data_IF_354468073970
#
_entry.id   IF_354468073970
#
_cell.length_a   1.000
_cell.length_b   1.000
_cell.length_c   1.000
_cell.angle_alpha   90.00
_cell.angle_beta   90.00
_cell.angle_gamma   90.00
#
_symmetry.space_group_name_H-M   'P 1'
#
loop_
_entity.id
_entity.type
_entity.pdbx_description
1 polymer ?
#
# COMPACT_ATOMS: atom_id res chain seq x y z
N UNK A 1 -17.20 -28.42 -34.87
CA UNK A 1 -15.77 -27.96 -34.29
C UNK A 1 -14.62 -26.91 -34.85
N UNK A 2 -14.83 -26.87 -36.20
CA UNK A 2 -14.79 -25.60 -37.29
C UNK A 2 -15.29 -24.37 -36.80
N UNK A 3 -16.37 -24.07 -36.81
CA UNK A 3 -16.69 -22.63 -36.30
C UNK A 3 -16.57 -22.45 -34.70
N UNK A 4 -16.13 -23.36 -33.92
CA UNK A 4 -15.70 -22.93 -32.87
C UNK A 4 -14.63 -22.95 -32.74
N UNK A 5 -13.62 -22.79 -33.70
CA UNK A 5 -12.18 -22.66 -34.05
C UNK A 5 -12.09 -20.95 -34.33
N UNK A 6 -13.06 -20.60 -35.88
CA UNK A 6 -13.09 -19.46 -36.31
C UNK A 6 -14.01 -18.33 -35.30
N UNK A 7 -14.61 -18.66 -34.23
CA UNK A 7 -15.02 -18.04 -33.32
C UNK A 7 -14.13 -17.18 -32.08
N UNK A 8 -13.63 -18.38 -32.12
CA UNK A 8 -12.45 -18.11 -31.07
C UNK A 8 -11.46 -17.21 -31.40
N UNK A 9 -10.93 -17.52 -32.75
CA UNK A 9 -9.67 -17.00 -33.35
C UNK A 9 -10.35 -15.40 -33.58
N UNK A 10 -11.55 -15.56 -33.88
CA UNK A 10 -12.31 -14.13 -34.13
C UNK A 10 -12.03 -12.96 -33.10
N UNK A 11 -12.35 -13.97 -31.74
CA UNK A 11 -12.16 -12.98 -30.48
C UNK A 11 -11.07 -12.86 -30.41
N UNK A 12 -10.15 -13.68 -30.41
CA UNK A 12 -8.70 -13.41 -30.24
C UNK A 12 -8.08 -11.95 -31.04
N UNK A 13 -8.82 -11.86 -32.20
CA UNK A 13 -8.51 -10.73 -33.10
C UNK A 13 -8.92 -9.85 -32.46
N UNK A 14 -9.65 -9.74 -32.17
CA UNK A 14 -10.40 -8.46 -31.05
C UNK A 14 -9.90 -8.22 -30.38
N UNK A 15 -9.15 -9.00 -29.16
CA UNK A 15 -8.50 -8.73 -27.89
C UNK A 15 -6.66 -8.30 -28.19
N UNK A 16 -6.53 -8.74 -29.69
CA UNK A 16 -5.07 -8.34 -29.77
C UNK A 16 -5.02 -7.54 -31.08
N UNK A 17 -5.76 -7.46 -31.53
CA UNK A 17 -5.77 -6.34 -32.73
C UNK A 17 -5.67 -4.98 -32.10
N UNK A 18 -3.87 -4.28 -32.79
CA UNK A 18 -3.62 -2.78 -32.37
C UNK A 18 -4.09 -1.59 -33.16
N UNK A 19 -4.88 -0.52 -33.12
CA UNK A 19 -4.45 -0.34 -31.69
C UNK A 19 -5.81 -0.17 -31.21
N UNK A 20 -5.78 -1.08 -29.83
CA UNK A 20 -7.34 -0.78 -28.79
C UNK A 20 -7.90 0.42 -28.54
N UNK A 21 -9.03 0.43 -28.92
CA UNK A 21 -9.65 1.76 -28.74
C UNK A 21 -9.49 2.48 -27.11
N UNK A 22 -9.26 3.40 -27.32
CA UNK A 22 -8.81 3.77 -25.79
C UNK A 22 -10.08 3.96 -24.95
N UNK A 23 -9.69 2.89 -23.62
CA UNK A 23 -10.96 2.68 -22.46
C UNK A 23 -12.15 3.43 -22.18
N UNK A 24 -12.02 4.80 -22.31
CA UNK A 24 -13.35 5.75 -22.25
C UNK A 24 -14.18 5.85 -23.83
N UNK A 25 -13.76 4.53 -24.93
CA UNK A 25 -14.29 4.85 -26.11
C UNK A 25 -15.15 3.68 -26.37
N UNK A 26 -16.40 3.73 -25.94
CA UNK A 26 -17.69 2.62 -25.47
C UNK A 26 -18.17 2.90 -27.11
N UNK A 27 -18.76 3.21 -27.50
CA UNK A 27 -19.18 3.28 -28.81
C UNK A 27 -18.09 2.65 -29.92
N UNK A 28 -17.14 2.85 -29.66
CA UNK A 28 -16.11 2.30 -30.86
C UNK A 28 -15.92 1.21 -30.40
N UNK A 29 -15.90 0.44 -28.73
CA UNK A 29 -16.26 -1.02 -28.45
C UNK A 29 -17.05 -1.71 -29.00
N UNK A 30 -18.73 -0.85 -28.86
CA UNK A 30 -19.93 -2.09 -29.17
C UNK A 30 -19.92 -2.47 -30.67
N UNK A 31 -19.23 -0.79 -31.88
CA UNK A 31 -19.43 -1.13 -33.36
C UNK A 31 -18.34 -2.21 -33.32
N UNK A 32 -17.36 -2.55 -32.65
CA UNK A 32 -16.25 -4.03 -33.08
C UNK A 32 -17.12 -4.83 -32.49
N UNK A 33 -17.82 -4.77 -31.66
CA UNK A 33 -18.62 -6.01 -31.12
C UNK A 33 -19.86 -6.41 -32.30
N UNK A 34 -20.56 -5.44 -32.64
CA UNK A 34 -21.74 -5.30 -33.79
C UNK A 34 -21.55 -6.28 -34.66
N UNK A 35 -20.16 -5.41 -35.06
CA UNK A 35 -19.65 -6.18 -36.36
C UNK A 35 -19.07 -7.76 -35.83
N UNK A 36 -18.42 -8.19 -35.18
CA UNK A 36 -18.44 -9.51 -34.73
C UNK A 36 -19.60 -10.46 -34.75
N UNK A 37 -20.84 -10.28 -34.38
CA UNK A 37 -21.83 -10.42 -34.10
C UNK A 37 -22.64 -10.53 -35.57
N UNK A 38 -22.33 -9.10 -36.41
CA UNK A 38 -22.75 -9.66 -37.96
C UNK A 38 -21.84 -10.62 -38.86
N UNK A 39 -20.50 -10.48 -38.35
CA UNK A 39 -19.45 -11.84 -39.14
C UNK A 39 -19.99 -12.94 -38.70
N UNK A 40 -20.29 -13.02 -37.53
CA UNK A 40 -20.93 -14.51 -37.03
C UNK A 40 -22.65 -14.79 -37.24
N UNK A 41 -22.97 -13.86 -37.49
CA UNK A 41 -24.95 -14.33 -38.41
C UNK A 41 -24.18 -14.60 -39.83
N UNK A 42 -23.50 -14.51 -40.26
CA UNK A 42 -22.92 -14.19 -41.98
C UNK A 42 -22.51 -15.82 -41.94
N UNK A 43 -21.72 -15.96 -41.02
CA UNK A 43 -20.68 -17.60 -41.18
C UNK A 43 -21.63 -18.78 -40.33
N UNK A 44 -23.10 -18.86 -40.07
CA UNK A 44 -23.98 -19.62 -39.29
C UNK A 44 -22.93 -19.57 -37.78
N UNK A 45 -22.85 -18.92 -37.27
CA UNK A 45 -22.49 -19.53 -35.66
C UNK A 45 -23.70 -19.17 -34.91
N UNK A 46 -25.04 -19.41 -35.54
CA UNK A 46 -26.07 -19.64 -34.63
C UNK A 46 -26.24 -20.77 -34.80
N UNK A 47 -27.20 -21.46 -33.51
CA UNK A 47 -28.01 -22.60 -33.78
C UNK A 47 -29.59 -21.33 -33.66
N UNK A 48 -30.59 -22.15 -34.75
CA UNK A 48 -32.33 -22.48 -34.62
C UNK A 48 -32.49 -23.37 -33.16
N UNK A 49 -33.01 -22.58 -32.13
CA UNK A 49 -34.11 -23.69 -31.69
C UNK A 49 -35.16 -24.12 -31.90
N UNK A 50 -35.53 -25.21 -31.65
CA UNK A 50 -36.92 -26.22 -31.72
C UNK A 50 -37.87 -25.27 -32.16
N UNK A 51 -37.86 -24.00 -31.60
CA UNK A 51 -39.35 -22.76 -31.87
C UNK A 51 -38.96 -21.87 -32.52
N UNK A 52 -37.49 -21.95 -33.63
CA UNK A 52 -37.68 -20.95 -34.29
C UNK A 52 -36.90 -19.36 -33.94
N UNK A 53 -36.12 -19.94 -32.55
CA UNK A 53 -35.26 -18.72 -31.92
C UNK A 53 -33.68 -18.70 -32.46
N UNK A 54 -33.21 -17.53 -32.42
CA UNK A 54 -31.22 -18.20 -32.24
C UNK A 54 -31.02 -18.09 -31.47
N UNK A 55 -30.31 -19.23 -30.93
CA UNK A 55 -29.86 -19.39 -29.95
C UNK A 55 -28.31 -19.32 -30.20
N UNK A 56 -27.61 -18.53 -29.25
CA UNK A 56 -25.81 -18.75 -29.60
C UNK A 56 -25.31 -19.83 -28.89
N UNK A 57 -24.54 -20.29 -29.80
CA UNK A 57 -23.85 -21.20 -29.08
C UNK A 57 -22.59 -20.82 -28.63
N UNK A 58 -22.45 -19.80 -28.22
CA UNK A 58 -21.00 -18.83 -27.39
C UNK A 58 -21.41 -18.87 -25.85
N UNK A 59 -22.53 -19.78 -25.82
CA UNK A 59 -22.79 -19.76 -24.00
C UNK A 59 -22.08 -20.98 -23.48
N UNK A 60 -21.71 -22.11 -24.08
CA UNK A 60 -21.82 -23.29 -23.83
C UNK A 60 -20.09 -23.30 -25.06
N UNK A 61 -19.75 -22.74 -25.75
CA UNK A 61 -18.30 -23.07 -25.61
C UNK A 61 -17.36 -22.25 -25.26
N UNK A 62 -16.21 -22.75 -24.36
CA UNK A 62 -15.42 -22.04 -23.51
C UNK A 62 -14.32 -21.82 -24.53
N UNK A 63 -13.79 -20.75 -23.74
CA UNK A 63 -11.94 -20.43 -24.30
C UNK A 63 -10.87 -20.24 -22.61
N UNK A 64 -9.67 -20.24 -23.20
CA UNK A 64 -8.68 -19.35 -21.77
C UNK A 64 -8.94 -18.03 -22.11
N UNK A 65 -9.39 -17.32 -21.00
CA UNK A 65 -9.62 -15.22 -21.17
C UNK A 65 -7.95 -14.83 -21.72
N UNK A 66 -8.52 -14.01 -22.67
CA UNK A 66 -6.69 -13.57 -23.37
C UNK A 66 -6.53 -12.84 -21.84
N UNK A 67 -6.62 -12.16 -20.88
CA UNK A 67 -5.82 -11.13 -19.60
C UNK A 67 -5.23 -12.24 -19.13
N UNK A 68 -5.76 -13.12 -18.89
CA UNK A 68 -5.10 -14.37 -17.66
C UNK A 68 -4.40 -15.07 -17.91
N UNK A 69 -2.68 -14.86 -18.36
CA UNK A 69 -1.54 -15.24 -18.77
C UNK A 69 -0.99 -16.40 -18.62
N UNK A 70 -1.45 -16.67 -17.19
CA UNK A 70 -0.68 -18.01 -16.11
C UNK A 70 -1.25 -19.04 -16.03
N UNK A 71 -2.28 -19.13 -15.30
CA UNK A 71 -3.25 -20.29 -15.01
C UNK A 71 -4.68 -19.78 -14.27
N UNK A 72 -5.56 -19.82 -15.71
CA UNK A 72 -7.09 -19.32 -15.65
C UNK A 72 -7.84 -20.60 -15.65
N UNK A 73 -8.90 -20.43 -14.92
CA UNK A 73 -9.91 -21.41 -15.64
C UNK A 73 -10.22 -20.80 -17.30
N UNK A 74 -10.96 -22.12 -17.73
CA UNK A 74 -11.71 -21.86 -18.74
C UNK A 74 -12.95 -20.73 -18.55
N UNK A 75 -13.12 -19.68 -19.58
CA UNK A 75 -14.32 -19.22 -19.14
C UNK A 75 -15.38 -19.13 -20.83
N UNK A 76 -16.22 -19.15 -20.71
CA UNK A 76 -17.52 -19.12 -21.88
C UNK A 76 -17.20 -17.87 -22.24
N UNK A 77 -17.64 -18.22 -24.43
CA UNK A 77 -17.21 -16.69 -24.84
C UNK A 77 -18.15 -15.80 -25.17
N UNK A 78 -18.87 -16.00 -24.38
CA UNK A 78 -19.96 -14.89 -23.75
C UNK A 78 -19.28 -14.01 -22.91
N UNK A 79 -18.56 -14.62 -21.84
CA UNK A 79 -17.72 -13.38 -20.69
C UNK A 79 -17.07 -13.05 -21.12
N UNK A 80 -16.24 -13.63 -22.57
CA UNK A 80 -15.08 -13.10 -22.85
C UNK A 80 -15.46 -11.86 -23.41
N UNK A 81 -16.41 -11.52 -24.37
CA UNK A 81 -17.29 -11.03 -25.10
C UNK A 81 -17.26 -9.60 -23.96
N UNK A 82 -18.03 -9.93 -23.11
CA UNK A 82 -18.90 -9.18 -22.23
C UNK A 82 -17.30 -8.02 -21.15
N UNK A 83 -16.13 -9.22 -21.30
CA UNK A 83 -15.44 -8.54 -20.38
C UNK A 83 -14.82 -7.50 -21.22
N UNK A 84 -14.55 -7.96 -22.40
CA UNK A 84 -13.87 -6.83 -23.69
C UNK A 84 -14.73 -5.29 -23.93
N UNK A 85 -16.30 -5.81 -23.54
CA UNK A 85 -17.33 -4.56 -23.54
C UNK A 85 -17.11 -3.69 -22.11
N UNK A 86 -17.11 -4.33 -21.09
CA UNK A 86 -16.74 -3.95 -19.88
C UNK A 86 -15.37 -3.46 -19.31
N UNK A 87 -14.39 -3.70 -20.09
CA UNK A 87 -12.86 -3.25 -19.57
C UNK A 87 -12.96 -2.09 -19.26
N UNK A 88 -13.98 -0.95 -18.52
CA UNK A 88 -13.90 -0.19 -17.90
C UNK A 88 -12.80 -0.55 -16.35
N UNK A 89 -12.13 0.51 -16.68
CA UNK A 89 -10.92 0.40 -14.95
C UNK A 89 -11.94 0.66 -14.04
N UNK A 90 -12.38 -0.43 -12.78
CA UNK A 90 -12.70 -0.88 -11.87
C UNK A 90 -11.55 -0.54 -11.26
N UNK A 91 -10.64 -0.14 -11.57
CA UNK A 91 -9.55 0.32 -11.05
C UNK A 91 -9.73 1.61 -9.74
N UNK A 92 -10.77 2.62 -10.35
CA UNK A 92 -11.22 3.55 -9.94
C UNK A 92 -11.82 3.16 -8.84
N UNK A 93 -12.68 2.18 -8.83
CA UNK A 93 -14.05 2.19 -7.85
C UNK A 93 -12.87 1.13 -6.28
N UNK A 94 -11.70 0.67 -7.04
CA UNK A 94 -10.93 -0.49 -6.34
C UNK A 94 -10.07 0.45 -5.68
N UNK A 95 -9.69 1.38 -5.96
CA UNK A 95 -8.47 2.63 -5.34
C UNK A 95 -9.62 4.05 -4.30
N UNK A 96 -10.83 3.45 -4.49
CA UNK A 96 -12.08 3.95 -3.61
C UNK A 96 -11.43 2.56 -2.83
N UNK A 97 -11.20 2.79 -1.51
CA UNK A 97 -11.42 2.21 -0.55
C UNK A 97 -12.79 2.38 0.12
N UNK A 98 -13.74 1.60 -0.51
CA UNK A 98 -14.86 1.37 0.38
C UNK A 98 -14.73 0.72 1.62
N UNK A 99 -14.91 1.21 2.68
CA UNK A 99 -14.57 0.78 3.80
C UNK A 99 -15.50 -0.31 4.26
N UNK A 100 -14.82 -1.68 4.10
CA UNK A 100 -15.42 -2.52 4.15
C UNK A 100 -15.29 -2.63 5.73
N UNK A 101 -16.41 -2.04 6.76
CA UNK A 101 -16.23 -2.02 8.14
C UNK A 101 -16.89 -3.10 8.60
N UNK A 102 -16.04 -3.78 9.03
CA UNK A 102 -16.03 -5.56 9.78
C UNK A 102 -16.64 -5.10 10.94
N UNK A 103 -18.12 -5.52 11.02
CA UNK A 103 -18.89 -5.29 12.55
C UNK A 103 -17.92 -5.28 13.99
N UNK A 104 -17.59 -6.03 13.34
CA UNK A 104 -16.46 -6.74 14.96
C UNK A 104 -15.11 -5.47 14.63
N UNK A 105 -14.90 -4.94 13.84
CA UNK A 105 -13.68 -4.09 13.65
C UNK A 105 -14.06 -2.51 14.50
N UNK A 106 -15.83 -2.35 13.95
CA UNK A 106 -16.38 -1.19 14.54
C UNK A 106 -16.68 -1.33 16.13
N UNK A 107 -16.88 -2.39 16.09
CA UNK A 107 -17.31 -3.05 17.26
C UNK A 107 -15.88 -2.92 19.06
N UNK A 108 -14.90 -3.52 17.97
CA UNK A 108 -13.36 -2.85 19.10
C UNK A 108 -13.31 -1.37 18.85
N UNK A 109 -13.30 -0.99 17.89
CA UNK A 109 -13.00 0.54 17.27
C UNK A 109 -13.89 1.41 18.35
N UNK A 110 -15.05 1.17 18.71
CA UNK A 110 -16.49 2.01 19.20
C UNK A 110 -15.86 1.41 21.41
N UNK A 111 -15.86 0.35 21.27
CA UNK A 111 -15.47 -0.10 22.47
C UNK A 111 -13.79 0.33 22.63
N UNK A 112 -12.74 0.78 22.41
CA UNK A 112 -11.78 1.37 23.09
C UNK A 112 -11.72 2.89 22.90
N UNK A 113 -12.83 3.47 22.09
CA UNK A 113 -12.92 4.91 21.93
C UNK A 113 -13.61 4.90 23.66
N UNK A 114 -14.51 4.29 24.03
CA UNK A 114 -15.52 4.04 24.98
C UNK A 114 -14.42 4.26 26.52
N UNK A 115 -13.77 3.58 26.21
CA UNK A 115 -12.55 3.16 27.08
C UNK A 115 -11.46 4.37 27.57
N UNK A 116 -11.04 5.04 26.57
CA UNK A 116 -10.50 6.15 26.07
C UNK A 116 -11.14 7.61 26.45
N UNK A 117 -12.70 7.75 26.18
CA UNK A 117 -13.53 8.67 26.65
C UNK A 117 -13.62 8.37 28.23
N UNK A 118 -13.65 7.22 28.66
CA UNK A 118 -13.82 7.16 30.35
C UNK A 118 -12.74 6.71 30.98
N UNK A 119 -11.28 6.99 30.55
CA UNK A 119 -10.07 7.16 31.08
C UNK A 119 -9.93 8.65 31.57
N UNK A 120 -10.25 9.60 30.08
CA UNK A 120 -10.11 11.02 30.16
C UNK A 120 -10.86 11.61 31.19
N UNK A 121 -12.52 11.42 31.27
CA UNK A 121 -13.31 11.67 32.00
C UNK A 121 -13.13 10.92 33.88
N UNK A 122 -11.89 10.07 34.13
CA UNK A 122 -11.57 9.89 35.34
C UNK A 122 -10.78 10.96 35.67
N UNK A 123 -10.05 11.51 34.71
CA UNK A 123 -8.81 12.28 34.98
C UNK A 123 -9.65 13.99 35.47
N UNK A 124 -10.52 13.81 35.62
CA UNK A 124 -11.13 15.57 35.63
C UNK A 124 -12.07 15.76 36.89
N UNK A 125 -11.93 14.53 37.53
CA UNK A 125 -13.09 14.36 38.96
C UNK A 125 -11.80 14.11 40.03
N UNK A 126 -11.02 14.97 40.74
CA UNK A 126 -10.84 14.90 41.78
C UNK A 126 -11.52 16.16 42.71
N UNK A 127 -12.19 14.75 42.95
CA UNK A 127 -13.68 15.34 44.22
C UNK A 127 -12.87 15.35 45.40
N UNK A 128 -12.97 16.11 46.25
CA UNK A 128 -12.62 15.72 47.41
C UNK A 128 -12.88 14.43 48.03
N UNK A 129 -12.70 13.68 48.13
CA UNK A 129 -12.36 12.57 48.88
C UNK A 129 -11.29 11.96 49.81
N UNK A 130 -11.29 12.36 50.89
CA UNK A 130 -11.19 11.87 52.52
C UNK A 130 -9.85 11.11 52.41
N UNK A 131 -9.35 10.96 53.59
CA UNK A 131 -7.87 10.92 54.05
C UNK A 131 -7.31 9.05 54.33
N UNK A 132 -8.58 8.52 53.74
CA UNK A 132 -8.36 7.08 54.31
C UNK A 132 -8.92 6.00 53.06
N UNK A 133 -8.33 6.10 51.75
CA UNK A 133 -8.53 5.34 51.21
C UNK A 133 -7.09 4.65 50.38
N UNK A 134 -6.26 3.51 50.25
CA UNK A 134 -4.92 2.97 50.01
C UNK A 134 -4.60 3.30 49.11
N UNK A 135 -3.78 3.82 49.07
CA UNK A 135 -2.80 3.77 48.14
C UNK A 135 -2.31 2.83 47.12
N UNK A 136 -2.97 2.85 45.99
CA UNK A 136 -2.60 1.58 45.02
C UNK A 136 -2.82 2.62 43.68
N UNK A 137 -1.82 3.66 43.78
CA UNK A 137 -1.56 4.09 42.90
C UNK A 137 -0.59 3.21 41.76
N UNK A 138 -1.39 3.51 40.68
CA UNK A 138 -1.08 2.12 39.18
C UNK A 138 0.69 2.02 39.19
N UNK A 139 1.44 1.44 39.22
CA UNK A 139 3.33 1.16 39.08
C UNK A 139 3.55 2.08 38.10
N UNK A 140 2.47 2.31 37.03
CA UNK A 140 2.87 2.81 35.58
C UNK A 140 2.42 4.53 35.21
N UNK A 141 1.62 4.57 35.94
CA UNK A 141 0.86 6.49 35.92
C UNK A 141 2.34 7.11 36.45
N UNK A 142 1.95 8.19 35.26
CA UNK A 142 3.27 9.00 35.61
C UNK A 142 2.64 10.26 36.25
N UNK A 143 2.76 11.10 37.46
CA UNK A 143 2.17 12.48 38.00
C UNK A 143 3.59 13.67 37.39
N UNK A 144 3.03 14.95 37.69
CA UNK A 144 3.96 16.15 37.22
C UNK A 144 4.81 15.80 37.87
N UNK A 145 5.04 15.21 39.18
CA UNK A 145 6.01 15.57 40.21
C UNK A 145 7.09 14.24 40.03
N UNK A 146 6.72 13.16 39.07
CA UNK A 146 7.17 12.08 38.79
C UNK A 146 7.85 13.29 37.25
N UNK A 147 7.05 13.62 36.84
CA UNK A 147 8.31 14.02 35.37
C UNK A 147 9.62 15.14 35.89
N UNK A 148 9.03 15.65 37.06
CA UNK A 148 10.55 16.19 37.45
C UNK A 148 11.90 15.28 37.78
N UNK A 149 11.34 13.76 37.80
CA UNK A 149 12.43 12.89 37.73
C UNK A 149 12.65 12.32 36.77
N UNK A 150 11.77 12.52 35.92
CA UNK A 150 12.36 11.98 34.22
C UNK A 150 13.07 12.77 33.42
N UNK A 151 13.39 13.72 34.01
CA UNK A 151 14.84 14.50 33.51
C UNK A 151 15.79 13.83 33.26
N UNK A 152 16.17 12.56 34.50
CA UNK A 152 17.13 11.96 34.38
C UNK A 152 16.53 10.42 33.99
N UNK A 153 15.87 10.42 33.12
CA UNK A 153 15.51 9.05 32.53
C UNK A 153 16.52 7.77 31.84
N UNK A 154 17.29 7.22 32.79
CA UNK A 154 18.75 6.75 31.95
C UNK A 154 17.97 5.85 30.43
N UNK A 155 16.68 4.99 30.56
CA UNK A 155 16.59 4.79 29.06
C UNK A 155 15.70 5.65 28.57
N UNK A 156 15.37 6.69 28.71
CA UNK A 156 15.09 7.98 27.45
C UNK A 156 16.77 8.83 27.08
N UNK A 157 17.42 8.91 28.03
CA UNK A 157 18.80 8.76 27.80
C UNK A 157 19.25 7.95 26.39
N UNK A 158 19.11 7.20 26.41
CA UNK A 158 19.60 5.99 25.50
C UNK A 158 19.16 5.36 24.23
N UNK A 159 17.86 5.87 24.19
CA UNK A 159 16.57 5.84 23.11
C UNK A 159 16.48 7.29 22.38
N UNK A 160 17.05 8.66 23.17
CA UNK A 160 17.25 9.92 22.61
C UNK A 160 18.39 10.03 22.76
N UNK A 161 19.26 10.13 22.20
CA UNK A 161 20.33 11.14 22.94
C UNK A 161 20.35 12.42 22.48
N UNK A 162 20.50 13.48 23.02
CA UNK A 162 20.72 14.35 22.62
C UNK A 162 21.78 14.59 21.40
N UNK A 163 22.98 13.98 21.74
CA UNK A 163 23.56 14.29 20.53
C UNK A 163 22.85 13.12 18.99
N UNK A 164 22.02 13.68 18.58
CA UNK A 164 21.35 12.51 17.64
C UNK A 164 22.72 12.49 16.47
N UNK A 165 22.99 11.52 15.78
CA UNK A 165 24.15 10.67 15.23
C UNK A 165 24.12 11.83 13.74
N UNK A 166 24.14 12.75 14.34
CA UNK A 166 24.31 14.10 12.70
C UNK A 166 25.43 14.00 12.38
N UNK A 167 26.21 13.36 12.77
CA UNK A 167 27.70 13.30 12.13
C UNK A 167 27.70 12.10 11.48
N UNK A 168 28.13 12.02 10.14
CA UNK A 168 28.32 9.96 9.65
C UNK A 168 29.07 9.59 10.49
N UNK A 169 30.52 9.79 10.72
CA UNK A 169 30.99 8.88 11.73
C UNK A 169 30.43 8.01 13.06
N UNK A 170 29.72 9.15 13.45
CA UNK A 170 28.66 8.40 15.08
C UNK A 170 28.16 7.43 14.47
N UNK A 171 27.22 7.70 13.34
CA UNK A 171 26.42 7.24 12.79
C UNK A 171 26.61 5.34 12.12
N UNK A 172 27.86 5.56 11.58
CA UNK A 172 28.79 4.05 11.07
C UNK A 172 29.21 3.96 12.28
N UNK A 173 29.79 4.24 13.73
CA UNK A 173 30.08 3.50 14.63
C UNK A 173 28.56 3.23 15.22
N UNK A 174 27.58 3.50 15.25
CA UNK A 174 26.69 2.76 15.65
C UNK A 174 26.03 1.47 14.46
N UNK A 175 26.50 1.73 13.52
CA UNK A 175 26.16 0.37 12.77
C UNK A 175 26.97 -0.62 13.15
N UNK A 176 28.15 -0.08 13.06
CA UNK A 176 29.09 -1.52 13.67
C UNK A 176 28.77 -1.96 14.75
N UNK A 177 28.66 -1.05 16.20
CA UNK A 177 28.42 -1.80 17.31
C UNK A 177 27.02 -2.56 17.34
N UNK A 178 25.91 -2.37 16.25
CA UNK A 178 24.82 -2.79 15.54
C UNK A 178 25.14 -4.46 15.38
N UNK A 179 25.90 -4.61 14.68
CA UNK A 179 26.82 -5.59 13.54
C UNK A 179 27.49 -6.15 14.75
N UNK A 180 28.28 -5.97 15.47
CA UNK A 180 28.60 -6.80 16.83
C UNK A 180 27.86 -7.25 17.35
N UNK A 181 26.99 -6.98 18.15
CA UNK A 181 25.97 -7.71 18.41
C UNK A 181 24.09 -7.49 18.15
N UNK A 182 24.24 -8.56 17.56
CA UNK A 182 22.75 -8.37 16.69
C UNK A 182 21.93 -9.22 17.56
N UNK A 183 22.06 -9.98 18.25
CA UNK A 183 21.41 -10.49 19.27
C UNK A 183 20.66 -9.04 20.60
N UNK A 184 21.39 -8.30 20.42
CA UNK A 184 20.95 -6.97 21.58
C UNK A 184 19.65 -6.45 20.56
N UNK A 185 19.85 -6.25 19.21
CA UNK A 185 18.93 -5.55 18.48
C UNK A 185 17.78 -6.09 17.97
N UNK A 186 18.04 -7.43 17.68
CA UNK A 186 16.75 -8.27 17.04
C UNK A 186 15.90 -9.02 18.07
N UNK A 187 15.78 -8.59 19.48
CA UNK A 187 15.04 -9.58 20.54
C UNK A 187 13.77 -9.09 21.07
N UNK A 188 13.11 -8.14 20.26
CA UNK A 188 12.17 -7.55 20.09
C UNK A 188 10.70 -8.93 19.70
N UNK A 189 10.71 -9.55 18.78
CA UNK A 189 9.66 -9.91 17.59
C UNK A 189 9.70 -11.13 17.77
N UNK A 190 8.85 -12.08 18.47
CA UNK A 190 8.70 -13.70 18.23
C UNK A 190 8.39 -14.47 17.27
N UNK A 191 9.53 -14.55 16.33
CA UNK A 191 9.39 -15.07 14.84
C UNK A 191 10.21 -14.60 14.04
N UNK A 192 10.65 -13.34 14.19
CA UNK A 192 11.61 -12.76 13.15
C UNK A 192 12.94 -12.52 13.20
N UNK A 193 13.75 -13.17 14.38
CA UNK A 193 14.89 -12.90 15.25
C UNK A 193 15.94 -13.05 13.78
N UNK A 194 16.00 -14.78 13.71
CA UNK A 194 16.61 -15.05 12.78
C UNK A 194 16.73 -13.69 11.35
N UNK A 195 15.50 -13.80 10.70
CA UNK A 195 15.68 -12.52 9.61
C UNK A 195 16.53 -11.36 9.90
N UNK A 196 15.88 -10.80 11.22
CA UNK A 196 16.84 -9.01 11.36
C UNK A 196 17.95 -9.74 11.84
N UNK A 197 18.13 -10.70 12.56
CA UNK A 197 20.04 -10.50 12.48
C UNK A 197 20.77 -10.82 11.12
N UNK A 198 20.11 -11.55 10.03
CA UNK A 198 20.58 -11.72 8.92
C UNK A 198 20.71 -9.83 8.13
N UNK A 199 20.07 -9.41 8.02
CA UNK A 199 19.26 -7.53 7.65
C UNK A 199 20.42 -6.89 8.77
N UNK A 200 20.74 -7.06 9.77
CA UNK A 200 21.76 -6.49 10.76
C UNK A 200 23.03 -6.51 10.60
N UNK A 201 23.10 -7.94 9.97
CA UNK A 201 24.82 -8.12 9.56
C UNK A 201 24.99 -7.79 8.14
N UNK A 202 23.89 -7.63 7.25
CA UNK A 202 23.81 -6.76 5.72
C UNK A 202 24.20 -6.18 6.03
N UNK A 203 23.74 -4.99 7.18
CA UNK A 203 23.80 -3.23 6.82
C UNK A 203 25.96 -3.12 6.40
N UNK A 204 25.53 -1.78 5.33
CA UNK A 204 26.72 -1.66 4.56
C UNK A 204 26.91 -0.42 5.30
N UNK A 205 28.14 0.05 5.69
CA UNK A 205 28.50 1.33 5.80
C UNK A 205 28.93 2.51 4.99
N UNK A 206 28.97 2.29 3.88
CA UNK A 206 29.07 3.06 2.64
C UNK A 206 27.91 3.34 2.11
N UNK A 207 26.85 2.97 2.51
CA UNK A 207 25.56 3.51 2.52
C UNK A 207 25.45 4.43 3.45
N UNK A 208 26.06 4.90 4.49
CA UNK A 208 25.52 5.96 5.32
C UNK A 208 26.51 7.46 4.75
N UNK A 209 25.37 8.80 4.27
CA UNK A 209 25.75 9.91 3.76
C UNK A 209 25.16 10.91 4.33
N UNK A 210 25.44 12.18 4.27
CA UNK A 210 24.60 13.39 4.62
C UNK A 210 23.81 14.16 3.90
N UNK A 211 22.54 14.50 4.58
CA UNK A 211 21.83 14.87 3.56
C UNK A 211 21.90 16.37 3.42
N UNK A 212 22.00 16.91 1.74
CA UNK A 212 21.99 18.19 1.32
C UNK A 212 21.15 19.52 1.55
N UNK A 213 20.08 18.76 2.59
CA UNK A 213 19.12 19.96 2.68
C UNK A 213 19.17 19.97 4.03
N UNK A 214 19.48 19.25 5.24
CA UNK A 214 19.16 19.11 6.94
C UNK A 214 20.84 19.11 7.51
N UNK A 215 21.82 18.30 6.61
CA UNK A 215 23.14 18.32 7.14
C UNK A 215 23.39 16.83 8.13
N UNK A 216 21.84 16.14 8.53
CA UNK A 216 22.27 15.28 9.17
C UNK A 216 22.48 13.72 8.34
N UNK A 217 23.10 12.91 8.89
CA UNK A 217 23.54 11.20 8.71
C UNK A 217 22.55 10.62 8.44
N UNK A 218 22.52 9.95 7.16
CA UNK A 218 21.11 8.60 7.21
C UNK A 218 21.62 7.54 6.53
N UNK A 219 21.14 7.03 6.62
CA UNK A 219 21.28 5.45 5.75
C UNK A 219 20.27 5.36 4.33
N UNK A 220 21.07 5.36 3.66
CA UNK A 220 20.50 5.39 1.74
C UNK A 220 19.86 4.18 1.63
N UNK A 221 18.63 3.90 0.99
CA UNK A 221 18.39 3.08 0.68
C UNK A 221 19.06 2.72 -0.92
N UNK A 222 19.27 3.62 -1.37
CA UNK A 222 19.51 4.18 -2.87
C UNK A 222 21.14 4.69 -2.88
N UNK A 223 22.19 4.30 -3.51
CA UNK A 223 22.95 5.43 -3.50
C UNK A 223 23.30 6.39 -4.63
N UNK A 224 21.89 6.88 -4.70
CA UNK A 224 21.77 8.06 -5.59
C UNK A 224 20.96 9.09 -5.03
N UNK A 225 20.32 8.49 -3.78
CA UNK A 225 19.61 9.41 -2.79
C UNK A 225 20.37 10.40 -2.18
N UNK A 226 20.07 11.86 -2.15
CA UNK A 226 20.56 12.82 -1.47
C UNK A 226 19.64 13.29 -0.36
N UNK A 227 18.93 12.93 -0.10
CA UNK A 227 17.82 13.48 0.99
C UNK A 227 17.42 12.43 1.91
N UNK A 228 17.36 12.79 3.20
CA UNK A 228 17.39 11.81 4.28
C UNK A 228 15.32 11.39 4.03
N UNK A 229 15.24 10.47 4.21
CA UNK A 229 13.83 9.66 4.15
C UNK A 229 13.15 9.56 5.55
N UNK A 230 13.50 10.64 6.41
CA UNK A 230 13.10 10.84 7.94
C UNK A 230 11.09 11.27 8.38
N UNK A 231 11.19 11.93 7.64
CA UNK A 231 9.71 12.40 7.05
C UNK A 231 9.32 12.47 6.18
N UNK A 232 8.13 12.02 5.67
CA UNK A 232 7.73 12.03 4.10
C UNK A 232 6.82 13.56 3.75
N UNK A 233 7.36 14.01 2.91
CA UNK A 233 6.10 15.53 2.67
C UNK A 233 4.51 15.07 2.91
N UNK A 234 3.90 16.24 3.75
CA UNK A 234 2.64 16.09 3.57
C UNK A 234 1.90 16.39 2.31
N UNK A 235 2.34 16.74 1.56
CA UNK A 235 1.84 17.93 0.33
C UNK A 235 2.19 16.83 -0.78
N UNK A 236 3.24 15.83 -0.77
CA UNK A 236 3.46 14.77 -1.67
C UNK A 236 4.26 13.54 -1.09
N UNK A 237 3.18 12.89 -0.64
CA UNK A 237 3.66 11.58 -0.09
C UNK A 237 5.24 10.49 -0.88
N UNK A 238 4.84 10.91 -1.98
CA UNK A 238 6.57 10.58 -3.05
C UNK A 238 7.52 11.10 -3.08
N UNK A 239 7.88 12.22 -2.06
CA UNK A 239 8.98 12.97 -1.56
C UNK A 239 9.00 12.55 -0.19
N UNK A 240 10.38 12.75 0.14
CA UNK A 240 10.92 12.80 1.58
C UNK A 240 10.29 14.85 1.98
N UNK A 241 10.02 14.73 3.34
CA UNK A 241 9.80 16.48 3.56
C UNK A 241 11.32 17.41 2.62
N UNK A 242 12.61 17.00 3.03
CA UNK A 242 13.91 17.39 2.48
C UNK A 242 14.06 17.63 1.17
N UNK A 243 13.49 16.07 0.01
CA UNK A 243 13.54 16.74 -1.20
C UNK A 243 12.75 17.00 -1.66
N UNK A 244 11.43 17.49 -0.92
CA UNK A 244 10.56 18.32 -1.59
C UNK A 244 10.56 20.25 -1.48
N UNK A 245 11.29 20.49 -0.51
CA UNK A 245 11.87 21.53 0.01
C UNK A 245 12.71 21.75 -1.18
N UNK A 246 13.86 20.96 -1.16
CA UNK A 246 14.84 21.07 -2.32
C UNK A 246 14.58 21.71 -3.92
N UNK A 247 13.53 20.22 -4.38
CA UNK A 247 12.73 20.45 -5.22
C UNK A 247 12.06 22.04 -5.81
N UNK A 248 11.36 22.81 -4.39
CA UNK A 248 10.55 24.16 -4.67
C UNK A 248 11.96 24.74 -4.93
N UNK A 249 12.36 25.07 -4.52
CA UNK A 249 13.74 25.91 -4.23
C UNK A 249 14.05 25.32 -5.81
N UNK A 250 14.69 24.52 -6.63
CA UNK A 250 15.06 24.20 -7.58
C UNK A 250 14.11 24.72 -8.41
N UNK A 251 12.89 24.49 -8.49
CA UNK A 251 11.67 25.41 -9.38
C UNK A 251 11.60 26.97 -9.28
N UNK A 252 11.98 27.59 -8.09
CA UNK A 252 11.51 28.99 -7.82
C UNK A 252 13.15 29.03 -8.76
N UNK A 253 14.34 28.78 -8.71
CA UNK A 253 15.81 29.34 -9.55
C UNK A 253 15.58 29.31 -10.89
N UNK A 254 15.01 28.27 -11.45
CA UNK A 254 14.36 27.96 -12.97
C UNK A 254 12.88 29.20 -13.56
N UNK A 255 12.57 29.68 -12.76
CA UNK A 255 11.46 30.62 -13.26
C UNK A 255 11.84 32.02 -12.95
N UNK A 256 12.77 32.25 -12.06
CA UNK A 256 13.75 33.64 -12.09
C UNK A 256 14.59 34.04 -12.89
N UNK A 257 14.50 33.31 -14.24
CA UNK A 257 15.19 33.15 -15.70
C UNK A 257 14.61 33.37 -17.19
#
# INVERSE_FOLDING_TARGET
MELYRYATEQIRRLWYETPQPAKSDTATRQQRIEALFADFRAKGVTNTDAEGGTVWPLERWTMRHPKLTKKGAESELINVITDYLLDVDQVAERSEDYPVYNAETEWRQEGARKENERTLMLDGEAGDMDEEWPAAFDPYSINEDKMAHALDNPVEDELFPKDNASDPDSLIALIDTAKQNPRKYAGGSRGAESEVRVKIRRLDTDRVRVCECCGQAYYAHDLKQKYCDVMRSFKQPAFSHCGYVMNLKNNRKTASY
#
